data_IF_646896624248
#
_entry.id   IF_646896624248
#
_cell.length_a   1.000
_cell.length_b   1.000
_cell.length_c   1.000
_cell.angle_alpha   90.00
_cell.angle_beta   90.00
_cell.angle_gamma   90.00
#
_symmetry.space_group_name_H-M   'P 1'
#
loop_
_entity.id
_entity.type
_entity.pdbx_description
1 polymer ?
#
# COMPACT_ATOMS: atom_id res chain seq x y z
N UNK A 1 -4.09 24.27 -20.72
CA UNK A 1 -4.70 23.21 -21.07
C UNK A 1 -3.35 22.27 -20.77
N UNK A 2 -1.82 22.99 -20.73
CA UNK A 2 -0.96 22.41 -20.51
C UNK A 2 -0.93 22.36 -19.44
N UNK A 3 -0.65 23.27 -18.24
CA UNK A 3 -0.74 23.49 -16.95
C UNK A 3 -1.20 21.94 -15.97
N UNK A 4 -2.32 21.79 -16.62
CA UNK A 4 -2.93 20.51 -15.43
C UNK A 4 -2.44 19.57 -16.21
N UNK A 5 -2.30 19.12 -17.21
CA UNK A 5 -1.52 17.98 -18.11
C UNK A 5 0.20 17.77 -17.19
N UNK A 6 0.67 19.21 -16.96
CA UNK A 6 1.67 19.01 -16.26
C UNK A 6 2.11 18.74 -14.66
N UNK A 7 0.88 19.41 -14.41
CA UNK A 7 0.54 18.89 -12.74
C UNK A 7 -0.26 17.63 -12.35
N UNK A 8 -0.04 16.74 -13.68
CA UNK A 8 -0.91 15.17 -13.76
C UNK A 8 0.55 14.41 -14.05
N UNK A 9 1.87 14.65 -14.14
CA UNK A 9 2.38 13.85 -14.91
C UNK A 9 2.65 12.73 -13.91
N UNK A 10 3.12 13.45 -12.60
CA UNK A 10 3.30 11.89 -11.48
C UNK A 10 1.92 11.74 -10.84
N UNK A 11 1.51 10.54 -10.78
CA UNK A 11 0.45 10.10 -9.49
C UNK A 11 0.60 10.91 -8.23
N UNK A 12 2.19 11.78 -7.83
CA UNK A 12 2.22 12.26 -6.40
C UNK A 12 2.20 13.74 -6.64
N UNK A 13 2.01 13.85 -7.53
CA UNK A 13 1.75 15.64 -8.35
C UNK A 13 0.49 16.03 -7.28
N UNK A 14 -0.41 15.13 -7.58
CA UNK A 14 -2.14 15.54 -7.20
C UNK A 14 -2.24 15.17 -5.98
N UNK A 15 -3.34 15.40 -5.56
CA UNK A 15 -3.61 15.25 -4.00
C UNK A 15 -4.84 13.69 -4.36
N UNK A 16 -5.70 13.27 -5.58
CA UNK A 16 -6.02 12.19 -5.71
C UNK A 16 -5.30 11.14 -6.63
N UNK A 17 -4.34 11.57 -6.72
CA UNK A 17 -3.62 10.51 -7.47
C UNK A 17 -2.74 9.77 -6.21
N UNK A 18 -2.00 10.64 -4.78
CA UNK A 18 -1.27 10.39 -4.24
C UNK A 18 -2.94 8.91 -3.05
N UNK A 19 -4.00 9.55 -2.83
CA UNK A 19 -4.73 8.58 -2.60
C UNK A 19 -5.15 7.26 -3.37
N UNK A 20 -5.18 7.40 -4.59
CA UNK A 20 -5.24 6.24 -5.67
C UNK A 20 -4.02 5.61 -5.09
N UNK A 21 -3.20 6.20 -5.05
CA UNK A 21 -1.76 5.08 -5.01
C UNK A 21 -1.48 4.14 -3.31
N UNK A 22 -2.26 4.96 -2.13
CA UNK A 22 -2.23 4.65 -1.01
C UNK A 22 -3.60 3.41 -1.23
N UNK A 23 -4.82 3.32 -1.80
CA UNK A 23 -5.71 2.72 -1.56
C UNK A 23 -4.76 1.61 -2.88
N UNK A 24 -4.05 1.50 -3.61
CA UNK A 24 -3.59 0.57 -4.74
C UNK A 24 -2.31 -0.22 -3.42
N UNK A 25 -1.79 0.10 -2.52
CA UNK A 25 -0.95 -0.16 -1.97
C UNK A 25 -1.84 -0.93 -0.53
N UNK A 26 -2.72 -0.27 -0.30
CA UNK A 26 -3.70 -0.98 0.78
C UNK A 26 -4.35 -2.08 0.40
N UNK A 27 -5.08 -2.33 -0.91
CA UNK A 27 -5.23 -3.21 -1.20
C UNK A 27 -4.58 -4.44 -1.76
N UNK A 28 -3.42 -4.09 -2.16
CA UNK A 28 -2.32 -5.52 -2.28
C UNK A 28 -1.80 -6.12 -0.85
N UNK A 29 -1.68 -5.10 0.00
CA UNK A 29 -1.70 -5.72 1.38
C UNK A 29 -2.28 -6.44 2.14
N UNK A 30 -3.82 -6.18 1.53
CA UNK A 30 -5.11 -6.81 2.37
C UNK A 30 -5.02 -8.15 1.64
N UNK A 31 -4.59 -8.50 0.05
CA UNK A 31 -4.34 -9.41 -0.75
C UNK A 31 -3.33 -10.62 0.38
N UNK A 32 -2.39 -9.82 0.06
CA UNK A 32 -1.04 -10.48 0.33
C UNK A 32 -1.00 -11.22 2.02
N UNK A 33 -1.65 -10.42 3.10
CA UNK A 33 -1.99 -10.91 4.22
C UNK A 33 -3.26 -11.82 4.37
N UNK A 34 -3.77 -11.96 3.35
CA UNK A 34 -4.92 -13.12 2.91
C UNK A 34 -4.19 -13.88 2.90
N UNK A 35 -3.42 -14.13 1.61
CA UNK A 35 -2.61 -15.46 0.62
C UNK A 35 -1.89 -15.80 2.03
N UNK A 36 -0.55 -14.96 2.68
CA UNK A 36 -0.53 -15.83 3.30
C UNK A 36 -0.53 -16.20 4.61
N UNK A 37 -1.76 -15.54 5.26
CA UNK A 37 -2.17 -16.34 6.07
C UNK A 37 -3.25 -17.71 5.70
N UNK A 38 -4.04 -17.57 4.58
CA UNK A 38 -4.82 -19.06 3.98
C UNK A 38 -3.58 -19.64 4.05
N UNK A 39 -1.84 -19.57 3.50
CA UNK A 39 -1.23 -21.09 2.83
C UNK A 39 -0.88 -21.56 4.45
N UNK A 40 -0.91 -21.04 5.51
CA UNK A 40 -0.55 -20.99 7.13
C UNK A 40 -1.61 -22.42 7.51
N UNK A 41 -1.14 -23.84 7.10
CA UNK A 41 -2.13 -24.76 7.47
C UNK A 41 -2.20 -25.39 9.40
N UNK A 42 -1.85 -24.99 10.13
CA UNK A 42 -1.69 -24.81 11.02
C UNK A 42 -2.77 -23.41 11.82
N UNK A 43 -3.99 -23.73 12.80
CA UNK A 43 -4.70 -22.53 13.66
C UNK A 43 -3.80 -22.05 14.54
N UNK A 44 -3.66 -20.49 13.93
CA UNK A 44 -2.75 -19.41 14.39
C UNK A 44 -3.46 -18.80 15.48
N UNK A 45 -3.03 -18.41 16.77
CA UNK A 45 -3.90 -17.87 17.69
C UNK A 45 -3.97 -16.79 17.02
N UNK A 46 -5.45 -15.33 17.49
CA UNK A 46 -6.18 -14.78 16.77
C UNK A 46 -5.13 -13.28 17.00
N UNK A 47 -4.51 -13.32 18.05
CA UNK A 47 -3.46 -12.27 18.36
C UNK A 47 -2.48 -12.34 17.34
N UNK A 48 -1.81 -13.48 17.14
CA UNK A 48 -0.74 -13.73 16.45
C UNK A 48 -0.86 -13.21 14.80
N UNK A 49 -2.54 -13.76 14.15
CA UNK A 49 -2.72 -13.30 13.04
C UNK A 49 -2.93 -11.72 13.14
N UNK A 50 -3.73 -11.39 14.00
CA UNK A 50 -3.57 -9.41 14.64
C UNK A 50 -2.31 -9.00 14.19
N UNK A 51 -1.14 -9.36 14.73
CA UNK A 51 0.10 -8.58 14.50
C UNK A 51 0.62 -9.11 13.22
N UNK A 52 0.76 -9.81 12.80
CA UNK A 52 0.74 -10.27 11.19
C UNK A 52 -0.03 -8.83 10.21
N UNK A 53 -1.09 -9.04 10.08
CA UNK A 53 -1.94 -7.89 9.69
C UNK A 53 -1.22 -6.47 9.86
N UNK A 54 -0.94 -6.34 10.90
CA UNK A 54 -0.88 -5.17 11.90
C UNK A 54 0.56 -4.73 10.41
N UNK A 55 1.78 -5.42 11.00
CA UNK A 55 2.81 -5.22 10.81
C UNK A 55 2.91 -5.12 9.16
N UNK A 56 1.63 -6.19 8.09
CA UNK A 56 1.63 -6.13 6.64
C UNK A 56 1.17 -4.41 6.61
N UNK A 57 0.41 -4.21 7.05
CA UNK A 57 -0.25 -2.61 6.59
C UNK A 57 0.78 -1.61 7.31
N UNK A 58 1.82 -1.79 8.36
CA UNK A 58 2.71 -0.97 8.61
C UNK A 58 3.77 -1.28 7.27
N UNK A 59 4.51 -1.64 6.78
CA UNK A 59 4.86 -2.09 5.67
C UNK A 59 4.90 -1.78 4.79
N UNK A 60 3.18 -1.82 4.12
CA UNK A 60 2.20 -1.04 2.91
C UNK A 60 2.32 0.51 3.34
N UNK A 61 2.24 1.19 4.53
CA UNK A 61 2.32 2.25 4.54
C UNK A 61 3.77 2.88 4.35
N UNK A 62 4.53 2.16 4.73
CA UNK A 62 6.43 2.76 4.84
C UNK A 62 6.68 2.71 3.37
N UNK A 63 6.06 1.68 2.50
CA UNK A 63 6.70 1.39 1.20
C UNK A 63 6.09 2.77 0.10
N UNK A 64 4.42 2.79 0.47
CA UNK A 64 3.73 3.74 -0.10
C UNK A 64 4.43 5.18 -0.10
N UNK A 65 4.87 5.73 1.49
CA UNK A 65 5.78 6.85 1.61
C UNK A 65 7.24 6.47 1.09
N UNK A 66 7.57 6.17 1.62
CA UNK A 66 9.11 5.71 -0.02
C UNK A 66 8.76 5.82 -1.29
N UNK A 67 7.73 5.22 -1.75
CA UNK A 67 7.46 5.74 -3.14
C UNK A 67 6.88 7.40 -3.53
N UNK A 68 6.48 7.93 -2.66
CA UNK A 68 6.44 9.73 -2.37
C UNK A 68 7.75 10.15 -2.40
N UNK A 69 8.59 10.35 -1.33
CA UNK A 69 9.61 11.02 -1.16
C UNK A 69 10.91 10.52 -2.26
N UNK A 70 10.68 9.46 -2.93
CA UNK A 70 11.45 9.00 -3.70
C UNK A 70 11.17 8.38 -5.14
N UNK A 71 9.93 9.73 -5.92
CA UNK A 71 9.53 8.96 -7.37
C UNK A 71 10.60 8.69 -8.16
N UNK A 72 10.74 7.02 -8.07
CA UNK A 72 11.74 6.24 -9.29
C UNK A 72 11.33 6.93 -10.42
N UNK A 73 12.33 7.37 -11.35
CA UNK A 73 12.36 8.17 -12.39
C UNK A 73 11.37 7.47 -13.40
#
# INVERSE_FOLDING_TARGET
>A
MDIIKESMQLPVDNFLGMLIYAVIYMLTAGVVASLALRFIPNKIPYGVKSVIVFLVILISIFLWWQTIIKPTI
#
